data_IF_724618276757
#
_entry.id   IF_724618276757
#
_cell.length_a   1.000
_cell.length_b   1.000
_cell.length_c   1.000
_cell.angle_alpha   90.00
_cell.angle_beta   90.00
_cell.angle_gamma   90.00
#
_symmetry.space_group_name_H-M   'P 1'
#
loop_
_entity.id
_entity.type
_entity.pdbx_description
1 polymer ?
#
# COMPACT_ATOMS: atom_id res chain seq x y z
N UNK A 1 -51.24 12.23 -60.53
CA UNK A 1 -50.33 11.43 -59.60
C UNK A 1 -49.29 12.06 -59.62
N UNK A 2 -49.59 12.45 -58.08
CA UNK A 2 -48.26 13.16 -57.41
C UNK A 2 -47.33 12.40 -57.31
N UNK A 3 -45.75 12.59 -57.46
CA UNK A 3 -45.10 11.70 -56.91
C UNK A 3 -44.56 12.28 -55.28
N UNK A 4 -44.23 11.53 -54.58
CA UNK A 4 -43.35 11.89 -53.53
C UNK A 4 -42.15 11.20 -53.58
N UNK A 5 -41.35 12.41 -53.65
CA UNK A 5 -39.58 11.86 -53.78
C UNK A 5 -39.36 11.93 -51.99
N UNK A 6 -39.12 10.96 -50.99
CA UNK A 6 -39.05 10.13 -49.95
C UNK A 6 -37.35 10.55 -49.66
N UNK A 7 -36.67 11.46 -48.97
CA UNK A 7 -35.49 11.97 -48.65
C UNK A 7 -35.03 11.56 -47.63
N UNK A 8 -34.54 10.00 -47.49
CA UNK A 8 -33.25 9.60 -46.26
C UNK A 8 -32.23 10.30 -45.83
N UNK A 9 -32.20 11.04 -45.14
CA UNK A 9 -31.53 11.64 -44.41
C UNK A 9 -30.53 10.68 -43.25
N UNK A 10 -29.42 10.37 -43.94
CA UNK A 10 -28.56 9.56 -43.10
C UNK A 10 -28.24 10.22 -42.15
N UNK A 11 -27.89 10.07 -40.78
CA UNK A 11 -26.80 11.20 -39.54
C UNK A 11 -25.74 10.11 -39.22
N UNK A 12 -24.76 10.25 -39.77
CA UNK A 12 -23.73 9.81 -39.08
C UNK A 12 -23.09 9.99 -37.76
N UNK A 13 -23.90 9.64 -36.97
CA UNK A 13 -23.61 9.96 -34.99
C UNK A 13 -22.31 9.13 -34.85
N UNK A 14 -21.08 10.08 -34.90
CA UNK A 14 -19.74 9.76 -34.58
C UNK A 14 -19.70 10.06 -33.28
N UNK A 15 -19.69 8.79 -32.91
CA UNK A 15 -19.48 8.41 -30.89
C UNK A 15 -18.02 8.92 -30.66
N UNK A 16 -17.72 9.95 -30.39
CA UNK A 16 -16.23 9.99 -29.84
C UNK A 16 -16.00 9.21 -28.57
N UNK A 17 -15.31 7.72 -28.65
CA UNK A 17 -14.83 6.75 -28.17
C UNK A 17 -14.09 7.53 -27.01
N UNK A 18 -14.11 8.05 -25.79
CA UNK A 18 -12.32 8.33 -25.11
C UNK A 18 -11.68 7.52 -24.64
N UNK A 19 -10.35 7.21 -24.80
CA UNK A 19 -9.82 5.98 -24.16
C UNK A 19 -10.15 5.47 -22.89
N UNK A 20 -10.77 4.52 -22.48
CA UNK A 20 -10.88 4.58 -21.32
C UNK A 20 -9.82 4.01 -20.03
N UNK A 21 -9.48 5.04 -19.35
CA UNK A 21 -8.13 4.13 -18.78
C UNK A 21 -8.45 2.72 -17.82
N UNK A 22 -8.18 1.89 -18.06
CA UNK A 22 -8.30 0.59 -17.74
C UNK A 22 -7.56 0.02 -15.88
N UNK A 23 -7.19 0.77 -15.70
CA UNK A 23 -6.55 0.61 -14.37
C UNK A 23 -7.55 1.56 -13.21
N UNK A 24 -8.19 1.32 -12.40
CA UNK A 24 -8.90 2.36 -11.73
C UNK A 24 -8.11 2.64 -10.12
N UNK A 25 -7.52 1.79 -9.54
CA UNK A 25 -6.25 1.70 -8.57
C UNK A 25 -5.51 0.52 -8.17
N UNK A 26 -5.04 0.86 -7.33
CA UNK A 26 -4.41 -0.30 -6.13
C UNK A 26 -5.06 -0.09 -5.06
N UNK A 27 -5.34 -1.07 -4.75
CA UNK A 27 -6.50 -1.29 -3.25
C UNK A 27 -5.73 -2.35 -2.62
N UNK A 28 -5.70 -1.83 -0.99
CA UNK A 28 -4.95 -2.77 -0.04
C UNK A 28 -6.19 -3.21 1.13
N UNK A 29 -5.88 -4.25 1.33
CA UNK A 29 -6.85 -5.01 2.29
C UNK A 29 -5.83 -5.96 3.69
N UNK A 30 -6.29 -5.13 4.96
CA UNK A 30 -5.64 -5.72 5.84
C UNK A 30 -6.23 -6.96 6.47
N UNK A 31 -5.81 -8.01 5.40
CA UNK A 31 -5.94 -9.62 5.71
C UNK A 31 -6.08 -10.04 6.92
N UNK A 32 -5.07 -9.57 7.52
CA UNK A 32 -5.38 -10.31 8.93
C UNK A 32 -4.47 -9.21 9.99
N UNK A 33 -4.45 -9.12 11.59
CA UNK A 33 -3.70 -8.75 12.53
C UNK A 33 -3.49 -10.15 13.79
N UNK A 34 -1.91 -10.22 13.66
CA UNK A 34 -1.50 -11.77 14.35
C UNK A 34 -2.03 -11.19 15.96
N UNK A 35 -2.22 -12.00 16.90
CA UNK A 35 -2.86 -11.99 18.55
C UNK A 35 -1.29 -13.07 18.80
N UNK A 36 -1.72 -12.91 20.31
CA UNK A 36 -0.49 -13.71 21.13
C UNK A 36 -1.10 -15.28 21.00
N UNK A 37 -2.00 -15.98 20.61
CA UNK A 37 -2.23 -17.18 20.73
C UNK A 37 -1.68 -17.49 19.05
N UNK A 38 -1.66 -16.81 18.14
CA UNK A 38 -0.69 -17.04 16.98
C UNK A 38 1.03 -17.28 17.10
N UNK A 39 1.44 -16.77 18.21
CA UNK A 39 2.89 -16.96 18.55
C UNK A 39 2.93 -18.54 19.44
N UNK A 40 2.29 -19.42 19.05
CA UNK A 40 2.10 -20.59 19.92
C UNK A 40 2.74 -21.34 18.33
N UNK A 41 2.80 -21.03 17.23
CA UNK A 41 3.22 -21.23 15.79
C UNK A 41 4.55 -21.02 15.64
N UNK A 42 5.05 -20.39 16.54
CA UNK A 42 6.39 -19.46 15.81
C UNK A 42 7.61 -20.43 15.39
N UNK A 43 7.51 -21.73 16.55
CA UNK A 43 8.52 -22.75 16.36
C UNK A 43 8.42 -23.49 15.10
N UNK A 44 7.15 -23.60 14.13
CA UNK A 44 6.93 -24.20 12.87
C UNK A 44 6.81 -23.62 11.61
N UNK A 45 6.11 -22.45 12.06
CA UNK A 45 5.91 -21.29 11.21
C UNK A 45 6.63 -20.03 11.14
N UNK A 46 7.81 -19.64 11.88
CA UNK A 46 8.74 -18.71 12.27
C UNK A 46 8.34 -17.72 13.15
N UNK A 47 8.90 -16.75 13.57
CA UNK A 47 8.88 -15.78 14.49
C UNK A 47 7.78 -14.81 14.08
N UNK A 48 6.45 -14.62 14.75
CA UNK A 48 5.80 -13.33 14.29
C UNK A 48 5.05 -12.90 15.08
N UNK A 49 5.73 -11.95 15.01
CA UNK A 49 5.38 -10.30 16.38
C UNK A 49 4.07 -10.42 16.40
N UNK A 50 3.53 -10.01 17.75
CA UNK A 50 2.25 -9.65 18.07
C UNK A 50 2.19 -8.58 17.31
N UNK A 51 0.55 -7.98 16.77
CA UNK A 51 0.05 -7.13 15.84
C UNK A 51 0.72 -7.04 14.69
N UNK A 52 1.55 -8.10 14.10
CA UNK A 52 1.58 -7.83 12.69
C UNK A 52 0.73 -7.50 11.79
N UNK A 53 0.49 -7.01 11.21
CA UNK A 53 -0.62 -7.09 10.10
C UNK A 53 0.00 -8.09 8.35
N UNK A 54 -0.67 -8.66 7.65
CA UNK A 54 -0.79 -8.99 6.91
C UNK A 54 -1.51 -7.92 5.94
N UNK A 55 -1.13 -7.46 4.84
CA UNK A 55 -1.81 -6.54 3.75
C UNK A 55 -1.98 -7.18 2.67
N UNK A 56 -2.88 -7.61 1.98
CA UNK A 56 -3.37 -8.30 0.67
C UNK A 56 -3.28 -7.10 -1.03
N UNK A 57 -2.73 -6.88 -1.76
CA UNK A 57 -2.83 -5.12 -2.39
C UNK A 57 -3.08 -5.88 -4.04
N UNK A 58 -4.43 -5.32 -4.32
CA UNK A 58 -5.04 -5.69 -5.58
C UNK A 58 -5.10 -4.65 -6.65
N UNK A 59 -5.01 -4.89 -8.21
CA UNK A 59 -4.94 -4.33 -8.94
C UNK A 59 -6.94 -4.24 -9.36
N UNK A 60 -7.11 -3.06 -8.84
CA UNK A 60 -8.75 -2.77 -9.97
C UNK A 60 -8.85 -2.43 -11.17
N UNK A 61 -9.60 -3.21 -12.09
CA UNK A 61 -9.28 -3.20 -13.46
C UNK A 61 -10.99 -2.91 -13.80
N UNK A 62 -10.93 -2.17 -15.09
CA UNK A 62 -12.23 -2.39 -15.58
C UNK A 62 -12.22 -3.76 -16.21
N UNK A 63 -13.40 -4.18 -16.40
CA UNK A 63 -14.30 -5.42 -17.39
C UNK A 63 -13.44 -5.68 -18.70
N UNK A 64 -12.48 -6.85 -18.87
CA UNK A 64 -11.92 -7.11 -19.88
C UNK A 64 -10.36 -6.74 -20.21
N UNK A 65 -9.83 -6.17 -19.36
CA UNK A 65 -8.62 -5.46 -18.95
C UNK A 65 -7.87 -7.18 -18.35
N UNK A 66 -6.28 -6.71 -18.24
CA UNK A 66 -5.60 -8.02 -17.95
C UNK A 66 -4.67 -7.06 -17.04
N UNK A 67 -3.91 -7.91 -15.69
CA UNK A 67 -2.63 -7.61 -15.20
C UNK A 67 -1.74 -8.25 -16.13
N UNK A 68 -0.42 -7.50 -16.18
CA UNK A 68 0.37 -8.04 -17.48
C UNK A 68 1.79 -8.30 -16.31
N UNK A 69 2.02 -6.76 -15.82
CA UNK A 69 3.17 -6.37 -14.64
C UNK A 69 3.14 -5.46 -13.91
N UNK A 70 3.87 -6.09 -12.79
CA UNK A 70 4.63 -4.62 -11.93
C UNK A 70 5.74 -4.18 -11.89
N UNK A 71 6.28 -3.10 -12.60
CA UNK A 71 7.72 -3.20 -13.03
C UNK A 71 8.39 -1.84 -12.47
N UNK A 72 9.71 -2.13 -12.62
CA UNK A 72 11.00 -1.00 -12.24
C UNK A 72 11.29 -0.95 -13.30
N UNK A 73 11.81 0.22 -13.88
CA UNK A 73 12.53 0.83 -14.83
C UNK A 73 13.33 2.21 -14.68
N UNK A 74 14.38 2.37 -15.49
CA UNK A 74 15.38 3.76 -15.05
C UNK A 74 13.95 4.91 -15.33
N UNK A 75 14.28 5.82 -14.49
CA UNK A 75 12.72 6.73 -13.83
C UNK A 75 11.88 6.20 -13.57
N UNK A 76 11.80 5.20 -13.09
CA UNK A 76 10.34 4.79 -12.30
C UNK A 76 11.02 3.51 -11.34
N UNK A 77 11.48 3.56 -10.07
CA UNK A 77 11.23 2.52 -9.15
C UNK A 77 10.11 1.64 -8.73
N UNK A 78 10.64 0.51 -8.76
CA UNK A 78 9.70 -0.35 -7.99
C UNK A 78 9.91 -0.47 -6.83
N UNK A 79 9.08 -0.20 -5.90
CA UNK A 79 9.19 -0.37 -4.20
C UNK A 79 8.32 -1.12 -3.52
N UNK A 80 9.02 -2.32 -2.39
CA UNK A 80 7.75 -2.60 -1.36
C UNK A 80 8.97 -2.21 -0.19
N UNK A 81 8.81 -1.94 0.94
CA UNK A 81 9.29 -1.16 2.09
C UNK A 81 8.26 -1.85 3.25
N UNK A 82 8.87 -1.81 3.95
CA UNK A 82 8.65 -1.91 5.87
C UNK A 82 10.09 -1.13 7.03
N UNK A 83 9.43 -0.49 7.48
CA UNK A 83 10.80 -0.11 8.52
C UNK A 83 10.58 -1.42 9.37
N UNK A 84 10.40 -2.64 9.84
CA UNK A 84 11.02 -3.51 10.59
C UNK A 84 11.40 -4.65 9.40
N UNK A 85 10.99 -6.26 9.21
CA UNK A 85 11.26 -7.32 8.49
C UNK A 85 9.76 -7.22 7.53
N UNK A 86 9.75 -7.93 6.60
CA UNK A 86 8.80 -8.85 6.29
C UNK A 86 8.93 -10.52 6.89
N UNK A 87 8.01 -10.65 7.17
CA UNK A 87 7.23 -12.01 7.96
C UNK A 87 7.80 -12.88 6.29
N UNK A 88 8.68 -14.25 6.69
CA UNK A 88 8.07 -15.69 5.92
C UNK A 88 8.13 -16.50 6.43
N UNK A 89 7.08 -17.33 6.26
CA UNK A 89 6.92 -18.34 6.84
C UNK A 89 8.40 -19.56 6.39
N UNK A 90 8.77 -20.20 7.89
CA UNK A 90 9.52 -21.31 7.57
C UNK A 90 9.67 -22.42 7.24
N UNK A 91 8.44 -23.05 7.37
CA UNK A 91 7.60 -24.38 6.81
C UNK A 91 7.36 -24.07 5.19
N UNK A 92 6.58 -23.35 4.61
CA UNK A 92 6.28 -23.24 3.38
C UNK A 92 6.39 -21.86 2.59
N UNK A 93 7.21 -20.95 3.44
CA UNK A 93 7.38 -19.66 2.56
C UNK A 93 7.75 -19.72 1.54
N UNK A 94 7.48 -18.81 0.40
CA UNK A 94 8.30 -19.13 -1.10
C UNK A 94 7.85 -17.82 -1.68
N UNK A 95 8.19 -17.02 -2.41
CA UNK A 95 8.72 -15.42 -3.43
C UNK A 95 7.11 -15.93 -4.27
N UNK A 96 6.47 -17.08 -4.32
CA UNK A 96 5.15 -16.59 -4.85
C UNK A 96 4.06 -18.23 -3.62
N UNK A 97 2.66 -17.95 -3.61
CA UNK A 97 1.92 -18.91 -3.05
C UNK A 97 1.61 -20.15 -3.46
N UNK A 98 2.63 -20.71 -3.21
CA UNK A 98 2.91 -21.97 -4.16
C UNK A 98 2.48 -23.32 -2.91
N UNK A 99 1.88 -22.83 -2.04
CA UNK A 99 1.58 -23.91 -1.22
C UNK A 99 -0.21 -24.10 -1.51
N UNK A 100 -0.75 -25.45 -1.42
CA UNK A 100 -2.61 -26.07 -1.44
C UNK A 100 -3.61 -25.46 -0.51
N UNK A 101 -4.53 -25.92 -0.88
CA UNK A 101 -5.48 -25.14 0.01
C UNK A 101 -5.58 -25.97 1.89
N UNK A 102 -5.05 -26.91 2.11
CA UNK A 102 -4.82 -27.93 2.53
C UNK A 102 -3.56 -28.05 3.45
N UNK A 103 -2.10 -27.04 2.47
CA UNK A 103 -1.48 -27.00 3.68
C UNK A 103 -1.43 -25.72 4.08
N UNK A 104 -2.60 -24.42 3.48
CA UNK A 104 -2.91 -23.50 4.31
C UNK A 104 -3.27 -23.60 5.65
N UNK A 105 -4.22 -24.38 5.30
CA UNK A 105 -4.30 -24.83 7.15
C UNK A 105 -2.82 -25.28 8.06
N UNK A 106 -2.21 -25.28 7.84
CA UNK A 106 -0.74 -25.37 8.86
C UNK A 106 -0.58 -24.12 9.40
N UNK A 107 -0.05 -24.17 10.87
CA UNK A 107 0.35 -23.26 11.57
C UNK A 107 0.31 -21.40 11.08
N UNK A 108 0.92 -20.95 10.61
CA UNK A 108 0.78 -19.25 10.04
C UNK A 108 1.26 -19.13 8.37
N UNK A 109 1.14 -20.09 7.96
CA UNK A 109 1.47 -20.31 6.25
C UNK A 109 0.01 -19.39 5.65
N UNK A 110 -0.64 -19.58 5.39
CA UNK A 110 -1.55 -18.04 5.13
C UNK A 110 -1.36 -16.70 5.38
N UNK A 111 0.07 -16.26 6.06
CA UNK A 111 0.15 -14.97 6.23
C UNK A 111 2.23 -15.23 5.60
N UNK A 112 2.42 -15.82 5.12
CA UNK A 112 3.91 -15.85 4.08
C UNK A 112 3.42 -14.75 3.46
N UNK A 113 4.98 -13.69 3.48
CA UNK A 113 4.71 -12.85 2.15
C UNK A 113 5.40 -13.07 0.88
N UNK A 114 4.39 -13.04 -0.17
CA UNK A 114 4.63 -13.50 -1.52
C UNK A 114 3.90 -12.52 -2.44
N UNK A 115 4.91 -12.62 -3.98
CA UNK A 115 4.18 -11.87 -5.43
C UNK A 115 3.04 -13.14 -5.82
N UNK A 116 1.85 -12.26 -6.15
CA UNK A 116 1.01 -12.82 -7.03
C UNK A 116 0.77 -12.02 -8.28
N UNK A 117 -0.34 -13.01 -9.08
CA UNK A 117 -0.30 -11.83 -10.04
C UNK A 117 -2.78 -12.71 -10.56
N UNK A 118 -3.35 -13.35 -9.30
CA UNK A 118 -4.38 -13.56 -9.06
C UNK A 118 -4.29 -14.82 -7.62
N UNK A 119 -3.36 -15.54 -7.66
CA UNK A 119 -3.85 -16.68 -6.65
C UNK A 119 -3.24 -16.33 -5.43
N UNK A 120 -3.82 -17.10 -4.75
CA UNK A 120 -3.54 -17.33 -2.57
C UNK A 120 -3.16 -18.37 -2.67
N UNK A 121 -3.23 -19.44 -2.81
CA UNK A 121 -2.48 -20.66 -3.37
C UNK A 121 -2.83 -21.39 -4.48
N UNK A 122 -2.45 -22.45 -4.72
CA UNK A 122 -2.55 -23.27 -6.12
C UNK A 122 -3.98 -23.97 -6.23
N UNK A 123 -3.85 -23.06 -7.47
CA UNK A 123 -5.99 -23.63 -7.71
C UNK A 123 -6.73 -22.58 -7.07
N UNK A 124 -6.50 -21.27 -6.12
CA UNK A 124 -7.38 -20.96 -5.40
C UNK A 124 -7.01 -19.06 -5.84
N UNK A 125 -7.98 -18.69 -6.38
CA UNK A 125 -7.73 -17.10 -6.54
C UNK A 125 -7.61 -16.14 -4.83
N UNK A 126 -7.05 -15.30 -5.29
CA UNK A 126 -6.73 -14.61 -4.02
C UNK A 126 -8.05 -13.49 -4.18
N UNK A 127 -9.18 -12.96 -3.61
CA UNK A 127 -9.97 -11.97 -3.11
C UNK A 127 -9.91 -11.79 -2.20
N UNK A 128 -10.89 -10.37 -2.37
CA UNK A 128 -11.25 -10.03 -0.58
C UNK A 128 -12.14 -10.91 0.34
N UNK A 129 -11.57 -10.50 1.39
CA UNK A 129 -12.76 -11.68 2.47
C UNK A 129 -14.33 -10.55 2.59
N UNK A 130 -14.41 -9.95 2.15
CA UNK A 130 -16.23 -9.24 1.87
C UNK A 130 -16.55 -9.56 0.69
N UNK A 131 -16.03 -10.30 -0.82
CA UNK A 131 -16.19 -11.11 -1.67
C UNK A 131 -16.12 -12.44 -1.82
N UNK A 132 -15.98 -13.24 -0.42
CA UNK A 132 -15.72 -14.62 -0.45
C UNK A 132 -17.12 -15.08 -0.25
N UNK A 133 -17.61 -16.20 -0.31
CA UNK A 133 -18.90 -17.43 -0.58
C UNK A 133 -18.69 -18.08 1.28
N UNK A 134 -17.37 -18.03 1.74
CA UNK A 134 -17.73 -18.11 2.97
C UNK A 134 -17.60 -20.17 3.34
N UNK A 135 -17.37 -20.19 1.41
CA UNK A 135 -17.51 -21.83 1.59
C UNK A 135 -16.23 -22.65 0.91
N UNK A 136 -15.92 -23.71 1.97
CA UNK A 136 -14.49 -24.30 2.20
C UNK A 136 -13.73 -23.58 2.68
N UNK A 137 -13.91 -22.38 3.57
CA UNK A 137 -13.10 -21.86 4.56
C UNK A 137 -11.62 -22.81 5.13
N UNK A 138 -10.62 -22.44 4.92
CA UNK A 138 -9.88 -22.90 5.63
C UNK A 138 -10.24 -23.02 6.97
N UNK A 139 -9.62 -24.44 7.75
CA UNK A 139 -9.94 -24.68 9.39
C UNK A 139 -8.43 -24.91 9.12
N UNK A 140 -7.91 -24.13 10.48
CA UNK A 140 -6.46 -23.86 10.67
C UNK A 140 -6.37 -25.50 11.68
N UNK A 141 -5.10 -26.26 11.61
CA UNK A 141 -5.23 -27.79 12.12
C UNK A 141 -3.85 -27.79 13.32
N UNK A 142 -3.74 -26.41 13.45
CA UNK A 142 -2.30 -26.54 14.04
C UNK A 142 -3.53 -26.68 15.58
N UNK A 143 -2.19 -27.37 17.06
CA UNK A 143 -2.66 -27.55 17.90
C UNK A 143 -1.89 -26.77 19.20
N UNK A 144 -2.27 -25.98 20.03
CA UNK A 144 -3.64 -24.86 19.49
C UNK A 144 -3.93 -24.10 18.55
N UNK A 145 -5.04 -24.37 18.02
CA UNK A 145 -5.55 -23.83 16.76
C UNK A 145 -4.75 -22.37 16.95
N UNK A 146 -4.26 -21.70 15.39
CA UNK A 146 -4.05 -20.82 15.44
C UNK A 146 -4.53 -19.92 14.21
N UNK A 147 -4.63 -18.37 13.97
CA UNK A 147 -5.41 -17.43 13.09
C UNK A 147 -6.86 -17.65 13.67
N UNK A 148 -7.25 -17.41 15.05
CA UNK A 148 -8.48 -17.87 15.61
C UNK A 148 -9.08 -16.48 15.37
N UNK A 149 -8.47 -15.31 15.79
CA UNK A 149 -8.79 -13.80 16.57
C UNK A 149 -9.48 -13.64 15.29
N UNK A 150 -10.58 -12.30 15.39
CA UNK A 150 -11.52 -11.37 15.28
C UNK A 150 -11.15 -9.93 14.89
N UNK A 151 -9.72 -9.66 15.28
CA UNK A 151 -9.85 -8.13 15.06
C UNK A 151 -10.69 -7.43 14.22
N UNK A 152 -11.08 -6.36 14.67
CA UNK A 152 -11.47 -5.72 13.43
C UNK A 152 -11.14 -4.87 12.92
N UNK A 153 -9.81 -4.10 12.68
CA UNK A 153 -9.02 -4.35 11.68
C UNK A 153 -8.50 -4.84 10.81
N UNK A 154 -8.65 -6.46 10.81
CA UNK A 154 -8.58 -7.34 9.45
C UNK A 154 -9.88 -7.29 9.09
N UNK A 155 -11.43 -6.38 9.16
CA UNK A 155 -12.84 -7.09 9.20
C UNK A 155 -13.31 -8.03 9.39
N UNK A 156 -13.33 -9.06 8.01
CA UNK A 156 -13.86 -10.24 8.39
C UNK A 156 -13.17 -11.62 9.07
N UNK A 157 -13.14 -12.58 10.09
CA UNK A 157 -12.21 -13.11 10.63
C UNK A 157 -12.37 -14.45 9.58
N UNK A 158 -10.82 -15.31 9.64
CA UNK A 158 -10.25 -15.86 8.23
C UNK A 158 -11.21 -17.32 8.64
N UNK A 159 -11.90 -17.41 9.93
CA UNK A 159 -12.33 -18.69 10.30
C UNK A 159 -13.80 -18.41 9.96
N UNK A 160 -14.69 -17.62 9.08
CA UNK A 160 -15.57 -17.11 8.30
C UNK A 160 -15.25 -17.16 6.53
N UNK A 161 -14.46 -16.28 6.18
CA UNK A 161 -13.82 -16.16 4.84
C UNK A 161 -12.26 -15.78 5.02
N UNK A 162 -11.74 -16.39 4.15
CA UNK A 162 -10.34 -16.97 4.04
C UNK A 162 -9.69 -16.01 3.10
N UNK A 163 -10.49 -15.59 2.15
CA UNK A 163 -10.55 -14.55 1.19
C UNK A 163 -9.34 -15.96 -0.23
N UNK A 164 -10.19 -17.14 -0.42
CA UNK A 164 -9.38 -18.06 -1.19
C UNK A 164 -10.49 -18.66 -1.76
N UNK A 165 -10.87 -18.17 -3.00
CA UNK A 165 -12.03 -19.03 -3.73
C UNK A 165 -11.31 -19.87 -5.30
N UNK A 166 -11.99 -21.36 -5.28
CA UNK A 166 -11.97 -22.11 -5.89
C UNK A 166 -12.56 -21.41 -7.81
N UNK A 167 -11.84 -20.79 -8.88
CA UNK A 167 -12.63 -20.95 -10.12
C UNK A 167 -13.02 -22.34 -10.31
N UNK A 168 -13.42 -21.51 -11.86
CA UNK A 168 -13.71 -22.70 -13.54
C UNK A 168 -12.14 -22.66 -13.59
N UNK A 169 -11.05 -21.65 -13.95
CA UNK A 169 -9.92 -21.71 -14.06
C UNK A 169 -9.25 -21.45 -12.63
N UNK A 170 -7.42 -21.76 -12.71
CA UNK A 170 -6.34 -21.57 -11.83
C UNK A 170 -6.10 -20.05 -12.82
N UNK A 171 -5.65 -19.54 -10.77
CA UNK A 171 -5.13 -18.02 -11.26
C UNK A 171 -3.96 -18.37 -12.32
N UNK A 172 -3.66 -17.73 -12.59
CA UNK A 172 -1.87 -17.66 -13.36
C UNK A 172 -0.60 -17.60 -12.89
N UNK A 173 0.12 -18.20 -12.95
CA UNK A 173 1.73 -18.12 -12.19
C UNK A 173 2.50 -16.85 -12.62
N UNK A 174 3.09 -16.64 -11.90
CA UNK A 174 3.97 -15.62 -11.70
C UNK A 174 5.41 -15.85 -12.35
N UNK A 175 5.71 -14.87 -12.82
CA UNK A 175 7.24 -14.98 -13.95
C UNK A 175 7.87 -13.57 -13.00
N UNK A 176 9.05 -14.30 -12.84
CA UNK A 176 10.07 -12.97 -12.47
C UNK A 176 11.04 -12.90 -13.36
N UNK A 177 11.30 -11.04 -13.67
CA UNK A 177 11.78 -11.07 -15.10
C UNK A 177 13.01 -9.58 -14.45
N UNK A 178 14.47 -10.15 -14.69
CA UNK A 178 15.29 -9.22 -14.01
C UNK A 178 15.67 -9.11 -12.95
N UNK A 179 14.96 -9.80 -11.91
CA UNK A 179 15.12 -9.81 -10.52
C UNK A 179 16.48 -10.43 -10.33
N UNK A 180 17.35 -9.78 -9.01
CA UNK A 180 18.22 -10.68 -8.95
C UNK A 180 18.04 -11.35 -7.50
N UNK A 181 18.60 -12.52 -7.03
CA UNK A 181 18.52 -13.33 -5.78
C UNK A 181 18.45 -12.09 -4.77
N UNK A 182 19.49 -11.42 -4.36
CA UNK A 182 18.99 -10.50 -3.19
C UNK A 182 17.87 -9.80 -3.47
N UNK A 183 17.60 -9.78 -4.30
CA UNK A 183 16.28 -8.84 -4.06
C UNK A 183 15.42 -9.68 -4.05
N UNK A 184 15.08 -10.69 -4.11
CA UNK A 184 13.92 -11.73 -4.44
C UNK A 184 14.06 -12.44 -2.79
N UNK A 185 15.10 -12.98 -2.70
CA UNK A 185 15.40 -13.27 -0.78
C UNK A 185 14.86 -12.81 0.06
N UNK A 186 14.53 -11.68 -0.31
CA UNK A 186 13.63 -10.66 0.98
C UNK A 186 12.05 -11.20 1.26
N UNK A 187 11.68 -12.48 0.04
CA UNK A 187 10.40 -12.73 0.41
C UNK A 187 10.44 -14.28 0.06
N UNK A 188 11.78 -14.89 -0.08
CA UNK A 188 12.08 -16.66 0.71
C UNK A 188 11.51 -17.02 1.58
N UNK A 189 12.30 -18.37 1.13
CA UNK A 189 11.99 -19.24 2.93
C UNK A 189 12.91 -18.45 3.79
N UNK A 190 12.45 -17.27 4.79
CA UNK A 190 13.42 -16.81 5.93
C UNK A 190 13.01 -15.41 5.93
N UNK A 191 12.89 -14.86 7.54
CA UNK A 191 12.28 -13.67 7.34
C UNK A 191 13.89 -12.45 7.57
N UNK A 192 14.35 -12.25 6.71
CA UNK A 192 15.53 -11.78 6.23
C UNK A 192 15.97 -9.99 5.73
N UNK A 193 14.50 -9.26 5.30
CA UNK A 193 15.03 -8.40 4.68
C UNK A 193 13.64 -7.30 5.01
N UNK A 194 13.86 -6.16 4.50
CA UNK A 194 12.74 -5.20 4.42
C UNK A 194 12.65 -4.18 3.68
N UNK A 195 13.06 -4.22 2.15
CA UNK A 195 13.47 -3.32 1.21
C UNK A 195 13.10 -4.49 0.36
N UNK A 196 12.72 -4.09 -0.66
CA UNK A 196 12.50 -4.43 -2.36
C UNK A 196 12.61 -3.52 -2.82
N UNK A 197 13.77 -3.06 -3.49
CA UNK A 197 14.25 -1.33 -4.47
C UNK A 197 14.34 -1.91 -5.68
N UNK A 198 14.09 -2.04 -7.32
CA UNK A 198 14.80 -2.13 -8.19
C UNK A 198 14.10 -1.15 -9.54
N UNK A 199 14.59 -0.67 -10.62
CA UNK A 199 14.90 -0.50 -11.51
C UNK A 199 14.89 -1.01 -13.22
N UNK A 200 15.27 -2.35 -12.81
CA UNK A 200 15.19 -3.34 -13.78
C UNK A 200 14.80 -4.73 -13.69
N UNK A 201 13.18 -4.41 -12.96
CA UNK A 201 12.73 -6.03 -12.74
C UNK A 201 11.15 -5.90 -13.04
N UNK A 202 10.46 -6.82 -12.75
CA UNK A 202 9.22 -7.23 -12.66
C UNK A 202 8.67 -8.48 -12.42
N UNK A 203 7.43 -8.38 -11.49
CA UNK A 203 6.98 -9.95 -11.68
C UNK A 203 5.43 -9.74 -12.31
N UNK A 204 5.21 -10.39 -13.21
CA UNK A 204 4.80 -10.69 -14.73
C UNK A 204 3.61 -11.85 -14.57
N UNK A 205 2.44 -11.43 -15.06
CA UNK A 205 1.33 -12.59 -15.79
C UNK A 205 1.49 -12.92 -17.31
N UNK A 206 2.23 -14.01 -17.49
CA UNK A 206 2.65 -13.67 -19.79
C UNK A 206 1.40 -13.67 -20.17
N UNK A 207 0.38 -14.27 -19.83
CA UNK A 207 -0.91 -14.59 -20.71
C UNK A 207 -1.84 -13.20 -20.28
N UNK A 208 -1.74 -12.86 -19.09
CA UNK A 208 -2.24 -11.92 -18.45
C UNK A 208 -3.23 -12.42 -17.32
N UNK A 209 -3.51 -11.59 -15.87
CA UNK A 209 -4.50 -11.95 -15.44
C UNK A 209 -5.69 -11.65 -15.41
N UNK A 210 -6.64 -12.02 -15.11
CA UNK A 210 -8.05 -11.28 -14.74
C UNK A 210 -8.59 -11.47 -13.25
N UNK A 211 -9.40 -10.85 -12.76
CA UNK A 211 -10.10 -11.24 -11.17
C UNK A 211 -11.12 -12.11 -11.82
N UNK A 212 -11.32 -12.81 -10.50
CA UNK A 212 -12.06 -14.12 -10.52
C UNK A 212 -13.89 -13.52 -10.92
N UNK A 213 -13.94 -12.92 -10.48
CA UNK A 213 -14.83 -11.56 -10.82
C UNK A 213 -14.35 -10.73 -12.15
N UNK A 214 -15.21 -11.56 -13.12
CA UNK A 214 -14.88 -10.55 -14.34
C UNK A 214 -15.20 -9.43 -14.50
N UNK A 215 -16.17 -9.03 -13.87
CA UNK A 215 -17.08 -7.42 -13.85
C UNK A 215 -16.43 -6.97 -12.96
N UNK A 216 -15.88 -6.84 -12.20
CA UNK A 216 -15.26 -6.07 -10.78
C UNK A 216 -13.81 -6.32 -11.20
N UNK A 217 -13.30 -7.36 -12.04
CA UNK A 217 -11.40 -7.92 -12.32
C UNK A 217 -10.62 -6.79 -11.22
N UNK A 218 -10.83 -7.07 -9.86
CA UNK A 218 -9.63 -7.41 -9.22
C UNK A 218 -8.81 -8.78 -9.29
N UNK A 219 -7.39 -8.29 -8.47
CA UNK A 219 -6.41 -9.41 -9.15
C UNK A 219 -5.69 -8.60 -8.16
N UNK A 220 -5.30 -10.14 -7.02
CA UNK A 220 -4.37 -10.08 -6.23
C UNK A 220 -3.04 -10.02 -6.87
N UNK A 221 -2.46 -8.87 -6.57
CA UNK A 221 -0.76 -8.79 -7.32
C UNK A 221 0.15 -9.07 -6.01
N UNK A 222 0.01 -9.42 -4.86
CA UNK A 222 1.20 -9.52 -3.70
C UNK A 222 -0.06 -9.41 -2.55
N UNK A 223 0.96 -10.51 -1.09
CA UNK A 223 0.47 -10.34 -0.03
C UNK A 223 2.11 -9.66 0.60
N UNK A 224 1.53 -9.31 1.81
CA UNK A 224 3.12 -8.70 2.68
C UNK A 224 2.75 -8.62 4.48
N UNK A 225 3.96 -9.50 5.03
CA UNK A 225 3.43 -9.52 6.32
C UNK A 225 4.71 -8.71 7.13
N UNK A 226 4.09 -7.78 8.13
CA UNK A 226 4.93 -7.14 8.40
C UNK A 226 4.26 -6.09 9.78
N UNK A 227 5.24 -6.37 11.20
CA UNK A 227 4.40 -5.22 12.28
C UNK A 227 5.38 -3.88 12.38
N UNK A 228 6.20 -3.73 11.17
CA UNK A 228 6.11 -2.16 10.95
C UNK A 228 5.02 -1.46 9.76
N UNK A 229 5.64 -0.45 9.30
CA UNK A 229 5.04 0.49 8.59
C UNK A 229 5.37 0.28 7.57
N UNK A 230 4.42 -0.98 5.87
CA UNK A 230 4.57 -1.25 5.13
C UNK A 230 4.01 -0.19 4.27
N UNK A 231 5.05 0.37 3.29
CA UNK A 231 4.68 1.17 2.25
C UNK A 231 5.32 0.31 0.85
N UNK A 232 4.45 0.82 -0.06
CA UNK A 232 4.67 0.72 -1.57
C UNK A 232 5.31 1.39 -2.72
N UNK A 233 5.81 2.04 -3.44
CA UNK A 233 5.61 2.48 -4.86
C UNK A 233 5.80 1.90 -6.50
N UNK A 234 4.60 1.56 -6.91
CA UNK A 234 4.38 0.66 -7.69
C UNK A 234 4.39 0.99 -9.10
N UNK A 235 4.50 0.26 -10.12
CA UNK A 235 4.12 0.99 -11.89
C UNK A 235 3.83 -0.35 -12.32
N UNK A 236 2.53 -0.35 -13.02
CA UNK A 236 2.12 -1.23 -13.66
C UNK A 236 1.79 -1.49 -14.94
N UNK A 237 1.93 -2.12 -15.56
CA UNK A 237 1.12 -2.65 -17.03
C UNK A 237 -0.35 -3.41 -17.25
N UNK A 238 -1.21 -3.08 -18.04
CA UNK A 238 -2.50 -3.69 -18.37
C UNK A 238 -2.28 -4.10 -19.58
N UNK A 239 -2.74 -4.99 -20.07
CA UNK A 239 -3.23 -5.51 -21.32
C UNK A 239 -4.73 -4.88 -21.60
N UNK A 240 -4.89 -4.36 -22.85
CA UNK A 240 -6.38 -3.78 -23.19
C UNK A 240 -7.07 -4.69 -23.85
N UNK A 241 -8.52 -4.93 -23.81
CA UNK A 241 -9.26 -5.66 -24.11
C UNK A 241 -8.96 -5.53 -25.96
N UNK A 242 -8.49 -4.90 -26.45
CA UNK A 242 -7.96 -4.75 -27.90
C UNK A 242 -6.69 -5.46 -28.22
N UNK A 243 -5.71 -5.82 -27.49
CA UNK A 243 -4.70 -6.50 -27.76
C UNK A 243 -3.84 -5.35 -27.80
N UNK A 244 -3.62 -3.64 -27.18
CA UNK A 244 -2.80 -3.29 -26.90
C UNK A 244 -2.33 -3.64 -25.64
N UNK A 245 -1.54 -2.12 -24.68
CA UNK A 245 -0.61 -2.03 -23.62
C UNK A 245 -1.38 -0.39 -22.96
N UNK A 246 -1.28 -0.60 -21.67
CA UNK A 246 -1.44 0.61 -20.71
C UNK A 246 -0.39 0.62 -19.59
N UNK A 247 0.09 1.90 -19.70
CA UNK A 247 1.60 1.86 -18.33
C UNK A 247 0.88 2.82 -17.59
N UNK A 248 1.17 2.51 -16.43
CA UNK A 248 0.40 3.53 -14.96
C UNK A 248 2.09 3.27 -13.92
N UNK A 249 2.24 5.08 -13.68
CA UNK A 249 3.21 5.35 -13.23
C UNK A 249 3.26 5.93 -11.41
N UNK A 250 4.00 5.33 -10.58
CA UNK A 250 3.34 6.17 -9.14
C UNK A 250 3.70 7.67 -9.74
N UNK A 251 4.53 8.55 -10.60
CA UNK A 251 4.85 9.90 -10.72
C UNK A 251 5.66 10.04 -11.83
N UNK A 252 5.82 11.13 -12.51
CA UNK A 252 6.78 11.73 -13.18
C UNK A 252 6.78 10.73 -14.45
N UNK A 253 5.26 11.08 -15.18
CA UNK A 253 4.91 10.25 -16.55
C UNK A 253 5.78 10.79 -17.70
N UNK A 254 5.94 9.93 -18.83
CA UNK A 254 6.89 10.07 -19.55
C UNK A 254 5.77 9.38 -20.61
N UNK A 255 5.97 10.21 -21.93
CA UNK A 255 5.26 9.52 -23.57
C UNK A 255 4.11 9.59 -22.68
N UNK A 256 3.32 8.09 -23.20
CA UNK A 256 1.55 7.79 -23.20
C UNK A 256 1.65 6.83 -21.38
N UNK A 257 2.47 7.07 -20.50
CA UNK A 257 2.56 6.85 -19.02
C UNK A 257 1.08 7.54 -18.56
N UNK A 258 0.57 6.72 -17.38
CA UNK A 258 -0.41 7.61 -16.87
C UNK A 258 -0.28 7.79 -15.64
N UNK A 259 -0.25 8.39 -14.81
CA UNK A 259 -0.14 8.69 -13.47
C UNK A 259 -1.08 8.52 -12.02
N UNK A 260 -1.12 7.65 -11.70
CA UNK A 260 -2.25 7.55 -10.65
C UNK A 260 -1.12 7.31 -9.30
N UNK A 261 -1.65 8.04 -8.26
CA UNK A 261 -1.59 8.28 -6.82
C UNK A 261 -1.68 7.11 -6.01
N UNK A 262 -2.49 5.87 -6.00
CA UNK A 262 -2.51 5.32 -5.37
C UNK A 262 -2.08 3.64 -5.59
N UNK A 263 -1.03 4.55 -7.03
CA UNK A 263 -0.03 3.72 -6.79
C UNK A 263 1.02 3.97 -5.79
N UNK A 264 1.40 4.60 -4.52
CA UNK A 264 1.77 4.76 -3.53
C UNK A 264 1.04 4.72 -2.44
N UNK A 265 1.60 3.92 -1.62
CA UNK A 265 0.77 3.67 -0.39
C UNK A 265 1.69 3.65 1.03
N UNK A 266 1.00 4.00 2.23
CA UNK A 266 1.84 3.85 3.51
C UNK A 266 0.75 3.45 4.26
N UNK A 267 1.09 2.38 4.73
CA UNK A 267 0.00 2.23 5.86
C UNK A 267 0.18 2.27 7.34
N UNK A 268 -1.43 2.87 7.48
CA UNK A 268 -1.58 3.47 8.97
C UNK A 268 -0.97 3.21 10.35
N UNK A 269 -0.41 4.16 10.63
CA UNK A 269 0.84 3.70 12.22
C UNK A 269 -0.65 3.73 13.07
N UNK A 270 -0.75 2.16 13.48
CA UNK A 270 -1.41 1.84 14.48
C UNK A 270 -0.79 2.61 16.05
N UNK A 271 -1.92 3.48 15.92
CA UNK A 271 -1.22 4.53 17.50
C UNK A 271 -2.83 3.90 18.43
N UNK A 272 -3.39 2.24 18.72
CA UNK A 272 -4.14 1.78 19.69
C UNK A 272 -2.60 1.50 20.46
N UNK A 273 -2.76 2.29 21.95
CA UNK A 273 -2.03 1.29 22.94
C UNK A 273 -2.96 0.34 23.22
N UNK A 274 -2.92 -0.69 23.32
CA UNK A 274 -3.70 -1.63 24.10
C UNK A 274 -2.94 -1.28 25.28
N UNK A 275 -3.80 -0.76 26.47
CA UNK A 275 -3.55 -0.97 27.96
C UNK A 275 -3.76 -2.15 28.40
N UNK A 276 -3.47 -3.39 28.32
CA UNK A 276 -3.51 -4.56 29.41
C UNK A 276 -2.08 -4.80 28.98
N UNK A 277 -1.30 -4.71 30.08
CA UNK A 277 0.22 -5.07 30.38
C UNK A 277 1.22 -4.07 30.06
N UNK A 278 1.39 -3.32 31.25
CA UNK A 278 2.65 -2.77 31.67
C UNK A 278 4.00 -2.67 30.54
N UNK A 279 4.15 -0.49 30.83
CA UNK A 279 5.41 -0.73 29.85
C UNK A 279 5.02 0.42 28.91
N UNK A 280 4.38 1.67 28.89
CA UNK A 280 4.44 2.66 28.23
C UNK A 280 5.48 3.18 27.62
N UNK A 281 5.95 3.32 26.84
CA UNK A 281 6.99 4.27 25.88
C UNK A 281 5.93 5.01 25.19
N UNK A 282 4.93 5.70 25.57
CA UNK A 282 4.27 6.62 24.67
C UNK A 282 5.10 7.17 23.56
N UNK A 283 4.98 6.93 22.02
CA UNK A 283 5.85 8.08 21.82
C UNK A 283 5.46 9.15 21.38
N UNK A 284 6.31 10.38 22.27
CA UNK A 284 5.72 11.40 22.72
C UNK A 284 6.57 12.42 21.45
N UNK A 285 5.84 13.32 21.15
CA UNK A 285 6.01 13.94 20.06
C UNK A 285 5.12 14.80 18.94
N UNK A 286 5.42 15.12 17.66
CA UNK A 286 4.91 15.81 16.71
C UNK A 286 4.98 14.98 15.68
N UNK A 287 3.11 14.77 15.49
CA UNK A 287 2.40 13.96 14.37
C UNK A 287 2.65 14.36 13.25
N UNK A 288 2.37 15.60 13.32
CA UNK A 288 2.40 16.45 11.79
C UNK A 288 3.00 17.94 11.65
N UNK A 289 3.62 18.24 10.84
CA UNK A 289 3.95 19.45 10.70
C UNK A 289 4.39 19.79 8.83
N UNK A 290 3.55 20.77 8.36
CA UNK A 290 3.49 21.27 7.27
C UNK A 290 3.72 22.93 7.60
N UNK A 291 4.15 23.56 6.26
CA UNK A 291 4.36 24.53 5.96
C UNK A 291 3.93 25.38 4.56
N UNK A 292 3.02 26.21 4.73
CA UNK A 292 2.28 26.84 3.25
C UNK A 292 2.40 28.30 3.44
N UNK A 293 1.55 29.02 2.06
CA UNK A 293 2.60 28.50 1.22
C UNK A 293 4.13 28.81 1.33
N UNK A 294 5.04 27.97 0.66
CA UNK A 294 6.24 28.14 0.77
C UNK A 294 6.60 27.53 -1.23
N UNK A 295 6.97 28.63 -1.47
CA UNK A 295 7.58 29.64 -1.15
C UNK A 295 6.25 30.95 -0.74
N UNK A 296 6.45 32.01 -0.43
CA UNK A 296 5.86 33.11 0.31
C UNK A 296 6.48 34.35 0.07
N UNK A 297 5.60 35.17 0.21
CA UNK A 297 6.24 37.12 -0.08
C UNK A 297 5.99 37.44 1.68
N UNK A 298 4.98 37.23 2.04
CA UNK A 298 4.60 38.03 3.37
C UNK A 298 4.22 37.09 4.44
N UNK A 299 3.50 35.58 4.65
CA UNK A 299 3.17 35.00 6.02
C UNK A 299 3.57 33.67 5.58
N UNK A 300 3.64 32.76 6.14
CA UNK A 300 3.24 31.43 6.36
C UNK A 300 2.29 30.92 6.55
N UNK A 301 1.38 29.76 6.60
CA UNK A 301 0.60 29.08 8.24
C UNK A 301 1.20 28.09 8.51
N UNK A 302 1.44 27.44 9.32
CA UNK A 302 2.00 26.37 10.37
C UNK A 302 0.67 25.80 10.58
N UNK A 303 0.54 24.53 9.86
CA UNK A 303 -0.20 23.36 10.69
C UNK A 303 0.55 22.15 11.17
N UNK A 304 0.19 21.69 12.63
CA UNK A 304 0.83 20.71 13.02
C UNK A 304 -0.15 19.88 14.35
N UNK A 305 0.10 18.41 14.44
CA UNK A 305 -0.50 18.01 15.45
C UNK A 305 0.29 17.50 16.74
N UNK A 306 0.16 17.20 17.89
CA UNK A 306 1.26 17.31 19.18
C UNK A 306 0.77 16.23 19.80
N UNK A 307 1.71 15.59 20.83
CA UNK A 307 1.09 14.57 21.38
C UNK A 307 0.18 15.01 22.70
N UNK A 308 1.43 15.72 23.51
CA UNK A 308 0.86 15.98 25.16
C UNK A 308 1.79 17.15 25.90
N UNK A 309 2.88 18.06 24.70
CA UNK A 309 2.70 19.23 25.68
C UNK A 309 2.95 20.47 24.80
N UNK A 310 3.00 21.72 25.35
CA UNK A 310 3.00 22.76 24.72
C UNK A 310 4.32 22.78 23.69
N UNK A 311 3.98 23.43 22.47
CA UNK A 311 5.00 23.07 21.68
C UNK A 311 5.61 24.64 21.01
N UNK A 312 7.06 24.72 20.68
CA UNK A 312 7.70 25.80 20.58
C UNK A 312 7.92 25.98 19.10
N UNK A 313 8.10 27.18 18.42
CA UNK A 313 9.03 27.17 17.20
C UNK A 313 9.90 28.26 17.60
N UNK A 314 10.75 27.65 16.89
CA UNK A 314 11.59 29.05 16.15
C UNK A 314 12.05 29.00 14.77
N UNK A 315 11.94 30.54 14.50
CA UNK A 315 12.78 30.50 13.09
C UNK A 315 13.85 31.45 13.26
N UNK A 316 14.89 30.47 12.04
CA UNK A 316 16.22 30.94 11.97
C UNK A 316 16.88 31.47 10.37
N UNK A 317 17.58 32.51 10.19
CA UNK A 317 18.33 32.28 9.27
C UNK A 317 19.07 31.12 8.95
N UNK A 318 19.88 31.40 7.71
CA UNK A 318 20.98 30.73 7.17
C UNK A 318 22.38 30.00 8.93
N UNK A 319 22.82 31.62 9.16
CA UNK A 319 23.93 31.82 10.18
C UNK A 319 23.38 30.87 11.41
N UNK A 320 22.17 30.79 11.41
CA UNK A 320 21.31 29.89 12.56
C UNK A 320 21.02 31.45 13.59
N UNK A 321 21.20 32.51 13.57
CA UNK A 321 19.93 33.53 14.29
C UNK A 321 18.92 33.35 14.09
N UNK A 322 18.32 33.15 15.88
CA UNK A 322 16.85 33.37 15.81
C UNK A 322 16.35 34.25 15.55
N UNK A 323 15.69 34.61 14.61
CA UNK A 323 14.48 35.66 14.10
C UNK A 323 12.80 36.01 14.65
N UNK A 324 12.75 34.78 15.33
CA UNK A 324 11.35 35.00 15.74
C UNK A 324 11.23 33.68 16.65
N UNK A 325 10.26 33.60 17.81
CA UNK A 325 10.33 32.15 18.45
C UNK A 325 8.63 32.51 19.27
N UNK A 326 8.12 31.54 19.11
CA UNK A 326 6.45 31.64 19.85
C UNK A 326 6.70 30.35 20.68
N UNK A 327 6.05 30.24 21.88
CA UNK A 327 5.32 29.19 22.85
C UNK A 327 3.42 29.04 22.13
N UNK A 328 3.38 27.95 21.79
CA UNK A 328 2.22 27.40 20.90
C UNK A 328 1.41 26.83 21.85
N UNK A 329 0.29 27.01 22.90
CA UNK A 329 -0.53 26.74 23.31
C UNK A 329 -1.82 26.16 22.30
N UNK A 330 -2.56 25.33 22.21
CA UNK A 330 -3.32 24.41 21.52
C UNK A 330 -3.67 23.01 21.94
N UNK A 331 -4.81 22.46 21.20
CA UNK A 331 -5.13 20.95 21.12
C UNK A 331 -3.60 19.94 20.74
N UNK A 332 -4.19 18.92 21.69
CA UNK A 332 -3.10 17.81 20.56
C UNK A 332 -3.20 17.40 19.48
N UNK A 333 -4.76 17.92 18.35
CA UNK A 333 -4.79 17.73 16.88
C UNK A 333 -5.46 19.33 16.53
N UNK A 334 -4.78 18.95 14.84
CA UNK A 334 -4.96 20.71 14.35
C UNK A 334 -4.82 21.86 14.64
N UNK A 335 -3.85 22.49 15.21
CA UNK A 335 -3.13 23.25 15.55
C UNK A 335 -2.76 23.87 14.45
N UNK A 336 -2.99 25.42 13.94
CA UNK A 336 -2.60 26.19 13.07
C UNK A 336 -1.95 27.66 13.68
N UNK A 337 -0.70 27.91 13.45
CA UNK A 337 -0.46 29.28 13.68
C UNK A 337 0.21 30.01 12.18
N UNK A 338 -0.01 31.14 12.37
CA UNK A 338 0.24 32.23 11.18
C UNK A 338 1.51 32.85 11.87
N UNK A 339 2.31 32.81 10.65
CA UNK A 339 4.09 33.54 10.81
C UNK A 339 4.17 34.61 10.09
N UNK A 340 4.67 35.63 10.63
CA UNK A 340 4.67 36.45 9.42
C UNK A 340 6.21 37.09 9.08
N UNK A 341 6.55 37.54 7.68
CA UNK A 341 7.97 37.29 7.51
C UNK A 341 7.78 38.37 6.46
N UNK A 342 6.83 39.00 6.66
CA UNK A 342 6.92 40.49 5.67
C UNK A 342 8.10 41.34 5.25
N UNK A 343 8.82 41.33 7.24
CA UNK A 343 9.36 42.15 7.12
C UNK A 343 11.42 42.19 7.29
N UNK A 344 11.20 40.62 7.24
CA UNK A 344 12.71 39.74 6.69
C UNK A 344 12.81 39.88 5.40
N UNK A 345 13.96 39.88 4.86
CA UNK A 345 14.77 39.92 3.57
C UNK A 345 14.28 38.99 2.44
N UNK A 346 14.55 38.77 1.39
CA UNK A 346 14.29 37.75 0.51
C UNK A 346 15.27 36.69 1.01
N UNK A 347 15.08 35.51 0.94
CA UNK A 347 16.35 34.29 1.05
C UNK A 347 15.32 33.21 1.66
N UNK A 348 16.19 32.23 2.38
CA UNK A 348 16.54 30.99 2.71
C UNK A 348 16.25 31.41 4.22
N UNK A 349 15.23 30.28 5.12
CA UNK A 349 14.74 30.67 6.28
C UNK A 349 14.36 28.82 6.96
N UNK A 350 14.92 28.44 8.23
CA UNK A 350 14.47 27.11 8.61
C UNK A 350 13.97 27.42 9.81
N UNK A 351 12.25 27.27 10.04
CA UNK A 351 11.29 26.71 10.57
C UNK A 351 11.60 26.03 11.89
N UNK A 352 11.84 25.64 12.95
CA UNK A 352 11.67 24.54 13.73
C UNK A 352 10.72 24.66 15.05
N UNK A 353 10.07 22.79 14.42
CA UNK A 353 9.00 23.27 15.88
C UNK A 353 9.56 22.32 16.51
N UNK A 354 9.31 21.97 18.05
CA UNK A 354 9.91 21.05 19.64
C UNK A 354 8.65 21.16 20.14
N UNK A 355 8.62 19.99 20.47
CA UNK A 355 7.34 19.29 21.17
C UNK A 355 7.75 18.41 21.89
N UNK A 356 7.15 17.98 23.09
CA UNK A 356 7.80 16.63 23.94
C UNK A 356 9.30 16.10 23.68
N UNK A 357 10.13 17.00 23.88
CA UNK A 357 11.44 16.83 23.91
C UNK A 357 11.83 16.28 22.03
N UNK A 358 11.02 16.11 20.97
CA UNK A 358 11.53 15.59 19.77
C UNK A 358 10.96 17.35 18.97
N UNK A 359 12.18 17.48 18.20
CA UNK A 359 12.51 18.55 17.64
C UNK A 359 12.39 18.18 15.60
N UNK A 360 11.47 19.44 14.62
CA UNK A 360 11.33 19.10 13.68
C UNK A 360 11.98 20.25 13.15
N UNK A 361 12.42 20.24 11.44
CA UNK A 361 12.37 21.14 10.55
C UNK A 361 11.69 21.95 9.50
N UNK A 362 11.57 22.44 8.93
CA UNK A 362 11.10 22.90 7.46
C UNK A 362 11.82 24.03 6.92
N UNK A 363 12.24 23.90 5.91
CA UNK A 363 12.74 24.88 5.14
C UNK A 363 11.75 25.85 4.36
N UNK A 364 11.75 27.25 4.93
CA UNK A 364 11.05 28.41 4.01
C UNK A 364 11.66 29.01 3.19
N UNK A 365 11.36 29.56 1.81
CA UNK A 365 11.69 30.67 0.74
C UNK A 365 11.08 31.97 1.02
N UNK A 366 11.68 32.64 1.46
CA UNK A 366 11.00 33.90 1.07
C UNK A 366 11.18 34.41 -0.07
N UNK A 367 10.46 34.90 -1.15
CA UNK A 367 10.60 35.76 -2.44
C UNK A 367 10.79 37.34 -2.63
#
# INVERSE_FOLDING_TARGET
MKKITLLFTFTLLVLFVRAQNGLECVEVEVYYVSNANDTLANADGGVLPVGSKTYRVYADMLQGYKFQAAYGVPGHELRLETTTLFFNNIDRGATSPTYTKPQAASNTVMLDSWFSVGAACTGNYGIFKSTDDGVATVVNNFTPQVLQNNDTAAGIPLTQQDGMIAGTGNPEQVTFVGFTAPELDVFDAGTVGNLLSTHNASWASLNGSKGYDTVANKVLIGQFTTDGIFSFKLNIQIGTPTGGVENYVADSAVGNEIVLSCLTYVSPVDTTVDTTGVGVIALSGIESFSVYPNPTNDFVTVTYNKTKSTAHYSLFDLEGKVLANKELNGSAVKNSEQIDLSLLANGVYILQLSADGITTNKKIIKN
#
